data_IF_196839465555
#
_entry.id   IF_196839465555
#
_cell.length_a   1.000
_cell.length_b   1.000
_cell.length_c   1.000
_cell.angle_alpha   90.00
_cell.angle_beta   90.00
_cell.angle_gamma   90.00
#
_symmetry.space_group_name_H-M   'P 1'
#
loop_
_entity.id
_entity.type
_entity.pdbx_description
1 polymer ?
#
# COMPACT_ATOMS: atom_id res chain seq x y z
N UNK A 1 -19.90 -17.18 -30.40
CA UNK A 1 -19.22 -19.00 -30.51
C UNK A 1 -17.93 -18.90 -29.42
N UNK A 2 -18.22 -20.09 -29.43
CA UNK A 2 -17.68 -20.94 -27.84
C UNK A 2 -16.51 -21.44 -28.15
N UNK A 3 -15.17 -20.99 -27.67
CA UNK A 3 -14.08 -21.21 -28.20
C UNK A 3 -14.12 -22.61 -27.49
N UNK A 4 -13.62 -23.48 -28.30
CA UNK A 4 -13.16 -24.55 -27.65
C UNK A 4 -11.60 -24.88 -27.29
N UNK A 5 -11.50 -25.35 -26.12
CA UNK A 5 -10.23 -25.09 -25.27
C UNK A 5 -9.74 -26.32 -25.27
N UNK A 6 -8.55 -27.16 -25.54
CA UNK A 6 -8.42 -28.66 -25.52
C UNK A 6 -7.56 -28.74 -24.75
N UNK A 7 -7.09 -29.51 -23.54
CA UNK A 7 -5.92 -29.72 -23.24
C UNK A 7 -5.36 -31.24 -23.55
N UNK A 8 -4.33 -31.19 -23.64
CA UNK A 8 -3.53 -31.63 -24.18
C UNK A 8 -2.45 -32.97 -23.51
N UNK A 9 -2.39 -34.32 -23.72
CA UNK A 9 -1.84 -35.47 -23.27
C UNK A 9 -0.48 -35.10 -22.35
N UNK A 10 0.08 -35.39 -21.55
CA UNK A 10 1.06 -34.70 -20.81
C UNK A 10 2.81 -35.31 -22.17
N UNK A 11 2.61 -36.64 -22.20
CA UNK A 11 3.30 -36.95 -23.69
C UNK A 11 3.71 -36.13 -24.90
N UNK A 12 2.47 -35.47 -24.99
CA UNK A 12 2.73 -34.45 -26.49
C UNK A 12 3.19 -33.40 -25.80
N UNK A 13 2.62 -32.88 -24.93
CA UNK A 13 3.56 -31.56 -23.92
C UNK A 13 4.79 -31.50 -23.47
N UNK A 14 5.62 -32.60 -23.34
CA UNK A 14 6.65 -32.63 -23.00
C UNK A 14 7.87 -32.77 -24.51
N UNK A 15 7.35 -32.51 -25.97
CA UNK A 15 7.61 -32.41 -26.90
C UNK A 15 7.05 -31.31 -27.58
N UNK A 16 6.88 -30.21 -26.82
CA UNK A 16 6.36 -29.31 -27.17
C UNK A 16 6.89 -28.00 -26.68
N UNK A 17 8.77 -28.20 -25.90
CA UNK A 17 9.41 -27.34 -25.40
C UNK A 17 10.26 -26.37 -26.29
N UNK A 18 10.72 -25.21 -26.06
CA UNK A 18 12.04 -24.75 -26.63
C UNK A 18 13.18 -24.86 -26.43
N UNK A 19 13.95 -25.24 -27.50
CA UNK A 19 15.09 -25.82 -27.72
C UNK A 19 15.76 -24.93 -26.40
N UNK A 20 16.22 -24.09 -26.55
CA UNK A 20 16.72 -22.95 -25.77
C UNK A 20 16.52 -22.85 -24.33
N UNK A 21 15.46 -22.27 -23.91
CA UNK A 21 14.71 -22.23 -22.71
C UNK A 21 14.25 -23.94 -21.55
N UNK A 22 13.92 -24.83 -22.80
CA UNK A 22 13.20 -25.75 -21.88
C UNK A 22 11.56 -25.64 -21.44
N UNK A 23 11.48 -24.64 -21.74
CA UNK A 23 9.77 -23.96 -21.43
C UNK A 23 8.91 -24.48 -22.81
N UNK A 24 7.81 -24.50 -22.20
CA UNK A 24 6.48 -25.22 -23.46
C UNK A 24 6.80 -23.85 -24.62
N UNK A 25 6.26 -23.89 -26.03
CA UNK A 25 6.19 -23.14 -26.68
C UNK A 25 5.23 -22.38 -26.69
N UNK A 26 4.84 -21.60 -25.64
CA UNK A 26 3.53 -21.18 -25.22
C UNK A 26 3.31 -19.57 -25.53
N UNK A 27 4.93 -19.05 -26.29
CA UNK A 27 4.60 -17.88 -26.18
C UNK A 27 5.12 -17.36 -27.79
N UNK A 28 4.51 -16.26 -28.67
CA UNK A 28 4.89 -15.71 -30.12
C UNK A 28 5.69 -15.37 -29.95
N UNK A 29 6.85 -14.85 -30.88
CA UNK A 29 6.92 -16.12 -31.81
C UNK A 29 7.35 -17.47 -31.86
N UNK A 30 6.48 -18.71 -32.30
CA UNK A 30 7.26 -19.93 -32.01
C UNK A 30 7.45 -20.17 -34.09
N UNK A 31 9.49 -20.51 -34.07
CA UNK A 31 9.85 -20.94 -35.10
C UNK A 31 10.82 -22.19 -34.93
N UNK A 32 10.79 -22.99 -36.17
CA UNK A 32 11.34 -24.24 -35.75
C UNK A 32 11.56 -24.64 -37.19
N UNK A 33 13.25 -25.59 -37.17
CA UNK A 33 13.42 -26.68 -38.36
C UNK A 33 14.14 -27.79 -38.07
N UNK A 34 13.86 -28.81 -38.68
CA UNK A 34 14.56 -29.87 -38.22
C UNK A 34 13.94 -30.47 -37.01
N UNK A 35 13.21 -30.51 -36.43
CA UNK A 35 12.87 -30.46 -34.69
C UNK A 35 13.13 -30.02 -34.02
N UNK A 36 14.10 -28.77 -34.13
CA UNK A 36 14.10 -27.63 -32.61
C UNK A 36 13.44 -26.86 -33.24
N UNK A 37 12.85 -26.59 -31.99
CA UNK A 37 11.78 -25.47 -31.57
C UNK A 37 11.89 -24.40 -30.67
N UNK A 38 12.16 -22.94 -31.56
CA UNK A 38 12.66 -22.23 -30.55
C UNK A 38 11.31 -21.18 -29.97
N UNK A 39 10.74 -20.23 -29.06
CA UNK A 39 9.66 -19.95 -28.50
C UNK A 39 10.19 -18.31 -28.35
N UNK A 40 9.09 -17.15 -28.28
CA UNK A 40 9.56 -15.56 -28.58
C UNK A 40 9.86 -15.12 -27.01
N UNK A 41 10.26 -16.14 -26.03
CA UNK A 41 11.07 -15.53 -24.76
C UNK A 41 12.80 -15.76 -25.04
N UNK A 42 12.67 -16.25 -26.41
CA UNK A 42 14.61 -16.70 -26.90
C UNK A 42 14.31 -15.89 -27.88
N UNK A 43 13.72 -15.38 -28.41
CA UNK A 43 14.05 -13.94 -29.76
C UNK A 43 14.52 -15.11 -31.20
N UNK A 44 13.33 -15.95 -31.60
CA UNK A 44 13.58 -16.74 -32.26
C UNK A 44 13.70 -15.90 -33.48
N UNK A 45 14.91 -16.14 -34.69
CA UNK A 45 15.62 -15.56 -35.49
C UNK A 45 15.09 -16.44 -37.23
N UNK A 46 14.58 -17.15 -37.02
CA UNK A 46 13.90 -17.86 -38.14
C UNK A 46 12.66 -17.63 -38.32
N UNK A 47 12.27 -18.44 -39.21
CA UNK A 47 10.46 -17.88 -40.18
C UNK A 47 9.71 -18.51 -39.04
N UNK A 48 9.04 -17.82 -38.69
CA UNK A 48 7.89 -18.24 -37.79
C UNK A 48 6.86 -19.25 -38.23
N UNK A 49 6.39 -20.70 -37.49
CA UNK A 49 5.49 -21.38 -37.91
C UNK A 49 4.09 -20.76 -37.65
N UNK A 50 3.52 -20.57 -38.92
CA UNK A 50 2.10 -19.53 -38.36
C UNK A 50 1.18 -20.70 -38.35
N UNK A 51 0.79 -22.06 -38.79
CA UNK A 51 0.18 -23.43 -38.88
C UNK A 51 0.30 -23.38 -37.04
N UNK A 52 1.49 -23.45 -36.32
CA UNK A 52 1.16 -24.13 -35.05
C UNK A 52 0.55 -22.83 -34.41
N UNK A 53 0.82 -21.63 -34.59
CA UNK A 53 0.47 -20.90 -33.67
C UNK A 53 -1.18 -20.42 -33.70
N UNK A 54 -1.78 -20.77 -34.74
CA UNK A 54 -3.16 -20.96 -34.81
C UNK A 54 -3.59 -22.37 -33.96
N UNK A 55 -3.21 -23.29 -34.26
CA UNK A 55 -3.46 -24.73 -32.67
C UNK A 55 -3.54 -24.39 -31.99
N UNK A 56 -1.90 -23.94 -31.27
CA UNK A 56 -1.76 -23.62 -30.58
C UNK A 56 -2.52 -22.10 -29.18
N UNK A 57 -3.30 -20.97 -30.00
CA UNK A 57 -5.00 -20.07 -29.59
C UNK A 57 -5.62 -20.89 -28.82
N UNK A 58 -5.68 -22.65 -29.40
CA UNK A 58 -6.80 -23.55 -28.71
C UNK A 58 -6.58 -24.30 -27.70
N UNK A 59 -4.91 -24.32 -27.20
CA UNK A 59 -4.45 -25.26 -26.42
C UNK A 59 -4.37 -24.75 -25.10
N UNK A 60 -4.81 -25.28 -23.84
CA UNK A 60 -4.16 -25.13 -22.61
C UNK A 60 -3.00 -25.29 -22.09
N UNK A 61 -2.08 -24.10 -22.28
CA UNK A 61 -0.87 -24.89 -21.92
C UNK A 61 -0.24 -23.93 -19.78
N UNK A 62 0.09 -25.48 -19.63
CA UNK A 62 0.31 -25.00 -18.22
C UNK A 62 1.33 -23.83 -18.13
N UNK A 63 1.30 -23.05 -16.58
CA UNK A 63 2.26 -22.43 -16.49
C UNK A 63 3.83 -23.38 -16.28
N UNK A 64 4.91 -22.35 -16.88
CA UNK A 64 6.52 -22.88 -16.39
C UNK A 64 6.70 -22.85 -15.54
N UNK A 65 6.65 -22.32 -14.50
CA UNK A 65 6.73 -21.72 -13.06
C UNK A 65 6.39 -22.69 -12.34
N UNK A 66 7.98 -23.24 -11.47
CA UNK A 66 7.78 -24.30 -10.33
C UNK A 66 6.42 -24.31 -9.48
N UNK A 67 5.80 -25.44 -9.28
CA UNK A 67 4.53 -24.79 -8.07
C UNK A 67 3.07 -24.22 -8.27
N UNK A 68 3.31 -23.71 -9.69
CA UNK A 68 2.05 -22.91 -10.23
C UNK A 68 1.20 -23.82 -11.00
N UNK A 69 -0.16 -24.21 -10.38
CA UNK A 69 -0.60 -25.68 -11.22
C UNK A 69 -2.11 -24.90 -12.19
N UNK A 70 -2.00 -23.67 -12.83
CA UNK A 70 -2.70 -22.75 -13.66
C UNK A 70 -2.52 -23.33 -15.28
N UNK A 71 -3.61 -23.19 -15.68
CA UNK A 71 -3.38 -23.81 -17.41
C UNK A 71 -3.88 -22.53 -18.07
N UNK A 72 -3.33 -22.10 -18.56
CA UNK A 72 -4.07 -20.78 -19.52
C UNK A 72 -3.60 -20.99 -20.78
N UNK A 73 -4.31 -20.38 -21.78
CA UNK A 73 -4.86 -19.61 -23.27
C UNK A 73 -3.11 -19.30 -23.39
N UNK A 74 -2.82 -20.01 -25.14
CA UNK A 74 -1.73 -19.68 -25.26
C UNK A 74 -0.78 -17.80 -25.42
N UNK A 75 -2.17 -16.78 -25.26
CA UNK A 75 -1.82 -15.52 -25.72
C UNK A 75 -1.24 -15.37 -24.49
N UNK A 76 -1.77 -15.67 -23.19
CA UNK A 76 -1.91 -15.00 -21.41
C UNK A 76 -0.57 -15.46 -20.81
N UNK A 77 0.01 -17.03 -21.15
CA UNK A 77 0.80 -17.06 -20.57
C UNK A 77 1.99 -16.59 -20.01
N UNK A 78 2.73 -15.84 -20.95
CA UNK A 78 3.90 -14.86 -20.95
C UNK A 78 3.52 -14.01 -19.58
N UNK A 79 2.19 -12.92 -19.53
CA UNK A 79 1.48 -12.06 -18.94
C UNK A 79 1.04 -13.11 -17.65
N UNK A 80 0.75 -13.79 -17.41
CA UNK A 80 0.73 -14.55 -15.74
C UNK A 80 2.17 -14.93 -15.64
N UNK A 81 3.06 -15.39 -16.10
CA UNK A 81 4.00 -15.42 -15.60
C UNK A 81 4.66 -14.80 -14.82
N UNK A 82 4.71 -13.49 -15.53
CA UNK A 82 4.67 -12.33 -14.81
C UNK A 82 4.39 -11.89 -13.50
N UNK A 83 3.41 -12.10 -13.56
CA UNK A 83 2.71 -11.83 -12.40
C UNK A 83 2.28 -13.15 -11.33
N UNK A 84 2.85 -14.61 -11.61
CA UNK A 84 2.75 -15.27 -11.04
C UNK A 84 2.90 -15.58 -9.95
N UNK A 85 2.59 -15.89 -8.90
CA UNK A 85 3.06 -15.87 -7.39
C UNK A 85 3.81 -16.92 -6.89
N UNK A 86 3.86 -17.76 -7.74
CA UNK A 86 5.04 -18.43 -7.62
C UNK A 86 6.12 -18.13 -7.88
N UNK A 87 6.23 -17.23 -8.78
CA UNK A 87 7.74 -16.76 -9.89
C UNK A 87 8.29 -16.38 -8.37
N UNK A 88 9.92 -16.47 -8.29
CA UNK A 88 10.68 -16.02 -7.75
C UNK A 88 11.12 -14.42 -8.06
N UNK A 89 11.08 -13.56 -7.55
CA UNK A 89 12.36 -12.49 -7.03
C UNK A 89 13.65 -12.54 -6.39
N UNK A 90 14.12 -11.27 -6.56
CA UNK A 90 14.98 -11.30 -5.75
C UNK A 90 14.62 -10.22 -4.53
N UNK A 91 14.71 -10.96 -3.40
CA UNK A 91 13.92 -9.85 -2.41
C UNK A 91 14.65 -8.55 -2.63
N UNK A 92 13.26 -7.53 -2.35
CA UNK A 92 13.34 -5.88 -2.86
C UNK A 92 13.79 -5.52 -1.51
N UNK A 93 14.47 -6.08 -0.63
CA UNK A 93 15.44 -5.47 0.30
C UNK A 93 16.64 -5.20 0.25
N UNK A 94 16.77 -3.78 0.86
CA UNK A 94 18.80 -3.21 0.80
C UNK A 94 19.39 -4.62 1.21
N UNK A 95 20.84 -5.11 -0.36
CA UNK A 95 21.28 -5.60 0.09
C UNK A 95 20.95 -7.33 0.39
N UNK A 96 19.55 -7.47 0.31
CA UNK A 96 19.36 -8.74 0.21
C UNK A 96 19.52 -9.69 -1.39
N UNK A 97 20.26 -10.92 -0.97
CA UNK A 97 20.41 -11.23 -2.65
C UNK A 97 19.61 -13.05 -2.59
N UNK A 98 18.49 -13.22 -1.80
CA UNK A 98 17.76 -14.24 -1.31
C UNK A 98 16.85 -14.14 -2.59
N UNK A 99 16.76 -15.24 -3.61
CA UNK A 99 15.48 -15.51 -4.33
C UNK A 99 13.88 -16.30 -3.63
N UNK A 100 13.63 -15.43 -3.78
CA UNK A 100 11.84 -15.56 -2.69
C UNK A 100 10.80 -15.60 -3.72
N UNK A 101 10.01 -16.70 -3.32
CA UNK A 101 8.24 -16.45 -4.24
C UNK A 101 7.66 -15.59 -3.99
N UNK A 102 7.27 -14.84 -5.03
CA UNK A 102 6.18 -13.64 -4.65
C UNK A 102 5.41 -13.49 -3.08
N UNK A 103 4.51 -15.01 -3.49
CA UNK A 103 3.85 -15.09 -2.06
C UNK A 103 4.48 -15.36 -0.76
N UNK A 104 5.91 -15.46 -0.82
CA UNK A 104 6.55 -15.96 0.10
C UNK A 104 7.33 -14.48 0.34
N UNK A 105 7.11 -13.19 -0.08
CA UNK A 105 7.87 -12.18 0.10
C UNK A 105 7.93 -11.73 1.64
N UNK A 106 6.41 -11.79 1.92
CA UNK A 106 6.02 -11.15 3.61
C UNK A 106 6.67 -12.18 4.60
N UNK A 107 6.47 -13.47 4.68
CA UNK A 107 7.24 -14.39 5.38
C UNK A 107 8.48 -14.13 5.66
N UNK A 108 9.22 -14.26 4.23
CA UNK A 108 11.14 -13.67 4.02
C UNK A 108 11.14 -12.66 5.19
N UNK A 109 10.67 -11.56 4.69
CA UNK A 109 10.50 -10.09 5.52
C UNK A 109 10.37 -10.19 6.93
N UNK A 110 9.32 -11.08 7.30
CA UNK A 110 9.50 -11.47 8.91
C UNK A 110 10.55 -12.39 9.20
N UNK A 111 11.14 -12.89 8.80
CA UNK A 111 11.89 -14.04 9.26
C UNK A 111 13.28 -13.29 9.25
N UNK A 112 13.42 -12.66 7.99
CA UNK A 112 14.57 -12.73 7.94
C UNK A 112 15.28 -10.58 7.72
N UNK A 113 14.49 -10.02 7.94
CA UNK A 113 14.05 -8.58 8.01
C UNK A 113 13.08 -8.10 9.13
N UNK A 114 12.98 -8.55 10.19
CA UNK A 114 12.05 -8.33 11.18
C UNK A 114 11.92 -6.76 11.49
N UNK A 115 12.66 -6.18 11.31
CA UNK A 115 12.74 -4.54 11.45
C UNK A 115 11.46 -3.82 10.16
N UNK A 116 11.51 -4.51 9.09
CA UNK A 116 10.71 -4.29 8.09
C UNK A 116 9.75 -4.74 7.74
N UNK A 117 9.39 -5.63 8.76
CA UNK A 117 7.63 -5.88 8.06
C UNK A 117 7.14 -5.76 9.23
N UNK A 118 5.59 -5.35 8.61
CA UNK A 118 4.41 -4.43 9.25
C UNK A 118 3.49 -5.23 9.31
N UNK A 119 2.50 -5.36 10.36
CA UNK A 119 1.54 -6.31 10.62
C UNK A 119 0.22 -5.53 10.51
N UNK A 120 0.26 -3.97 10.40
CA UNK A 120 -0.62 -3.16 10.80
C UNK A 120 -1.84 -3.34 9.16
N UNK A 121 -2.60 -4.00 9.41
CA UNK A 121 -3.89 -4.06 8.70
C UNK A 121 -3.93 -2.65 7.90
N UNK A 122 -3.52 -1.74 7.33
CA UNK A 122 -3.00 -0.57 6.47
C UNK A 122 -2.10 0.39 6.25
N UNK A 123 -1.31 0.03 7.70
CA UNK A 123 -0.50 1.12 7.68
C UNK A 123 1.12 0.33 8.19
N UNK A 124 2.21 1.48 8.09
CA UNK A 124 3.37 1.75 8.71
C UNK A 124 3.88 2.63 9.05
N UNK A 125 4.60 2.43 10.24
CA UNK A 125 5.42 3.61 11.08
C UNK A 125 6.98 3.17 10.61
N UNK A 126 7.52 4.82 11.18
CA UNK A 126 8.88 4.50 10.88
C UNK A 126 9.54 6.04 11.67
N UNK A 127 10.57 5.46 12.63
CA UNK A 127 11.03 6.62 13.51
C UNK A 127 12.53 7.03 12.92
N UNK A 128 12.83 7.86 12.48
CA UNK A 128 13.80 8.06 11.85
C UNK A 128 14.98 8.72 12.76
N UNK A 129 15.99 8.66 13.03
CA UNK A 129 17.15 9.29 13.93
C UNK A 129 17.84 10.42 13.29
N UNK A 130 19.13 10.99 13.93
CA UNK A 130 19.53 12.38 13.28
C UNK A 130 20.38 11.49 12.37
N UNK A 131 20.67 10.59 12.00
CA UNK A 131 21.77 9.41 10.64
C UNK A 131 20.92 8.58 10.12
N UNK A 132 20.14 9.28 9.09
CA UNK A 132 18.52 8.49 8.22
C UNK A 132 19.61 7.72 7.54
N UNK A 133 19.14 6.31 7.32
CA UNK A 133 19.79 4.99 6.57
C UNK A 133 18.99 5.53 5.03
N UNK A 134 19.76 5.83 4.02
CA UNK A 134 19.94 6.58 2.33
C UNK A 134 18.53 6.23 2.20
N UNK A 135 18.02 5.09 1.97
CA UNK A 135 17.33 3.69 1.24
C UNK A 135 16.96 3.06 2.27
N UNK A 136 15.52 2.13 2.20
CA UNK A 136 14.74 0.99 3.13
C UNK A 136 13.61 0.83 1.96
N UNK A 137 13.46 -0.28 2.25
CA UNK A 137 12.43 -1.54 1.56
C UNK A 137 11.37 -1.84 2.26
N UNK A 138 10.69 -1.42 3.47
CA UNK A 138 9.57 -2.29 4.08
C UNK A 138 8.54 -2.87 3.72
N UNK A 139 8.01 -3.78 4.17
CA UNK A 139 6.87 -5.36 3.48
C UNK A 139 5.63 -4.91 4.75
N UNK A 140 4.70 -4.72 4.14
CA UNK A 140 3.07 -4.81 5.35
C UNK A 140 2.01 -6.02 3.80
N UNK A 141 1.33 -6.38 4.81
CA UNK A 141 0.08 -7.15 3.87
C UNK A 141 -1.42 -6.39 4.51
N UNK A 142 -2.21 -5.98 3.88
CA UNK A 142 -3.59 -5.49 3.92
C UNK A 142 -4.35 -6.39 3.36
N UNK A 143 -5.63 -6.76 3.67
CA UNK A 143 -6.55 -7.56 3.09
C UNK A 143 -5.81 -8.84 1.96
N UNK A 144 -4.72 -9.46 2.40
CA UNK A 144 -3.99 -10.58 1.62
C UNK A 144 -3.30 -10.10 0.76
N UNK A 145 -3.05 -8.66 0.55
CA UNK A 145 -2.73 -8.08 -0.40
C UNK A 145 -1.06 -7.61 0.45
N UNK A 146 -0.01 -8.24 -0.20
CA UNK A 146 1.25 -7.43 0.06
C UNK A 146 1.62 -6.48 -0.97
N UNK A 147 1.98 -5.17 0.29
CA UNK A 147 2.43 -3.75 -0.45
C UNK A 147 4.08 -3.72 0.22
N UNK A 148 4.94 -3.42 -0.83
CA UNK A 148 6.07 -2.72 -0.64
C UNK A 148 6.18 -1.66 -0.95
N UNK A 149 6.88 -0.97 0.86
CA UNK A 149 7.09 0.44 0.70
C UNK A 149 8.42 1.07 0.30
N UNK A 150 8.64 1.66 -0.53
CA UNK A 150 10.19 2.26 -0.39
C UNK A 150 10.24 3.71 0.25
N UNK A 151 11.42 4.21 0.56
CA UNK A 151 11.21 5.37 1.83
C UNK A 151 13.07 5.91 1.36
N UNK A 152 13.00 6.89 0.62
CA UNK A 152 14.81 7.63 0.59
C UNK A 152 14.67 9.04 1.26
N UNK A 153 15.53 9.18 2.14
CA UNK A 153 15.61 10.12 2.97
C UNK A 153 17.13 10.16 2.35
N UNK A 154 17.03 12.06 1.81
CA UNK A 154 18.39 12.76 1.73
C UNK A 154 18.45 13.70 2.42
N UNK A 155 20.05 14.03 3.40
CA UNK A 155 20.00 14.65 4.01
C UNK A 155 21.36 15.78 3.83
N UNK A 156 20.64 17.08 3.43
CA UNK A 156 21.86 18.21 2.93
C UNK A 156 22.08 19.27 4.69
N UNK A 157 23.42 19.00 5.24
CA UNK A 157 23.60 20.23 5.97
C UNK A 157 22.47 20.05 6.89
N UNK A 158 21.30 20.97 7.26
CA UNK A 158 19.93 21.25 8.35
C UNK A 158 18.61 20.83 7.68
N UNK A 159 18.47 20.54 6.71
CA UNK A 159 17.31 20.18 5.53
C UNK A 159 17.29 18.24 5.57
N UNK A 160 16.29 17.81 5.65
CA UNK A 160 16.03 16.67 5.07
C UNK A 160 14.53 16.38 3.62
N UNK A 161 15.19 15.32 2.90
CA UNK A 161 13.86 15.15 1.96
C UNK A 161 13.78 14.02 1.82
N UNK A 162 11.91 13.50 2.48
CA UNK A 162 11.72 12.11 2.07
C UNK A 162 10.93 11.86 0.99
N UNK A 163 11.20 10.93 0.54
CA UNK A 163 10.55 10.28 -0.89
C UNK A 163 10.10 8.95 -0.08
N UNK A 164 8.81 9.02 -1.00
CA UNK A 164 8.23 7.53 -0.87
C UNK A 164 7.36 7.53 -2.26
N UNK A 165 7.81 5.64 -2.30
CA UNK A 165 6.83 5.09 -3.40
C UNK A 165 6.25 3.64 -2.88
N UNK A 166 5.09 3.72 -3.38
CA UNK A 166 4.20 1.92 -2.93
C UNK A 166 4.05 1.21 -3.92
N UNK A 167 4.82 -0.16 -4.16
CA UNK A 167 4.26 -0.92 -5.17
C UNK A 167 3.39 -2.03 -4.06
N UNK A 168 2.97 -2.67 -4.97
CA UNK A 168 1.54 -4.07 -4.64
C UNK A 168 2.48 -4.71 -5.11
N UNK A 169 2.90 -6.23 -4.49
CA UNK A 169 3.45 -7.19 -5.10
C UNK A 169 1.79 -8.11 -5.86
N UNK A 170 1.99 -8.34 -6.99
CA UNK A 170 1.01 -9.57 -7.70
C UNK A 170 0.35 -10.66 -7.01
N UNK A 171 -1.10 -10.63 -6.93
CA UNK A 171 -1.54 -11.41 -6.53
C UNK A 171 -2.61 -12.44 -6.85
N UNK A 172 -2.40 -13.50 -7.56
CA UNK A 172 -3.17 -14.04 -8.50
C UNK A 172 -4.71 -14.76 -8.01
N UNK A 173 -4.90 -14.59 -6.81
CA UNK A 173 -6.06 -14.96 -6.10
C UNK A 173 -6.81 -13.57 -5.84
N UNK A 174 -6.71 -12.60 -5.84
CA UNK A 174 -7.56 -11.43 -6.14
C UNK A 174 -8.48 -11.51 -7.66
N UNK A 175 -9.48 -11.29 -7.40
CA UNK A 175 -10.08 -11.23 -8.30
C UNK A 175 -10.68 -9.74 -8.96
N UNK A 176 -10.25 -8.97 -7.55
CA UNK A 176 -10.45 -6.95 -7.15
C UNK A 176 -9.36 -6.79 -8.08
N UNK A 177 -9.66 -5.75 -9.04
CA UNK A 177 -8.55 -5.00 -9.50
C UNK A 177 -8.10 -4.27 -8.44
N UNK A 178 -6.69 -4.12 -8.22
CA UNK A 178 -5.96 -3.10 -7.50
C UNK A 178 -5.62 -1.60 -7.69
N UNK A 179 -6.16 -1.56 -9.11
CA UNK A 179 -6.20 -0.07 -9.66
C UNK A 179 -6.51 0.49 -8.99
N UNK A 180 -7.79 0.47 -7.88
CA UNK A 180 -8.50 1.83 -7.58
C UNK A 180 -7.71 1.98 -5.95
N UNK A 181 -6.42 1.35 -5.38
CA UNK A 181 -5.29 1.48 -4.34
C UNK A 181 -4.87 3.04 -4.47
N UNK A 182 -4.97 3.89 -3.68
CA UNK A 182 -3.95 4.78 -3.58
C UNK A 182 -3.33 4.54 -1.96
N UNK A 183 -1.98 5.31 -1.80
CA UNK A 183 -1.25 5.28 -0.54
C UNK A 183 -1.35 7.24 -0.03
N UNK A 184 -1.48 7.07 1.17
CA UNK A 184 -1.40 8.33 2.07
C UNK A 184 -0.02 8.38 3.02
N UNK A 185 0.54 9.76 2.91
CA UNK A 185 2.04 9.54 3.95
C UNK A 185 1.55 10.46 4.88
N UNK A 186 2.19 10.38 6.02
CA UNK A 186 1.82 11.10 7.14
C UNK A 186 3.09 11.51 7.81
N UNK A 187 4.20 12.79 7.69
CA UNK A 187 4.81 13.51 8.32
C UNK A 187 4.60 13.51 9.63
N UNK A 188 4.82 13.28 11.29
CA UNK A 188 4.50 13.93 12.19
C UNK A 188 6.28 14.54 12.97
N UNK A 189 6.34 15.66 13.10
CA UNK A 189 7.11 16.34 13.70
C UNK A 189 7.17 17.13 14.95
N UNK A 190 7.85 16.50 16.19
CA UNK A 190 7.83 17.21 17.37
C UNK A 190 8.58 17.92 17.16
N UNK A 191 7.75 19.49 17.42
CA UNK A 191 8.60 20.54 17.55
C UNK A 191 8.34 21.32 19.28
N UNK A 192 8.82 22.72 19.60
CA UNK A 192 8.57 23.33 20.63
C UNK A 192 7.27 23.63 21.20
N UNK A 193 6.23 24.06 19.81
CA UNK A 193 5.04 24.14 19.87
C UNK A 193 3.89 23.36 20.02
N UNK A 194 4.57 21.89 19.96
CA UNK A 194 3.46 20.54 19.39
C UNK A 194 3.69 19.93 18.35
N UNK A 195 3.09 19.09 18.20
CA UNK A 195 3.30 18.15 17.02
C UNK A 195 2.07 18.55 15.56
N UNK A 196 3.24 18.81 14.51
CA UNK A 196 3.47 19.26 13.27
C UNK A 196 3.09 17.82 12.26
N UNK A 197 1.91 17.72 11.56
CA UNK A 197 1.68 16.66 10.78
C UNK A 197 1.68 17.79 9.11
N UNK A 198 2.10 16.74 8.68
CA UNK A 198 2.57 16.94 6.85
C UNK A 198 1.77 15.94 6.45
N UNK A 199 0.34 15.76 5.66
CA UNK A 199 0.23 14.72 5.04
C UNK A 199 -0.36 14.92 3.26
N UNK A 200 0.59 13.98 2.58
CA UNK A 200 0.35 13.87 1.71
C UNK A 200 -0.04 12.99 0.89
N UNK A 201 -1.15 12.89 -0.78
CA UNK A 201 -1.50 11.43 -1.15
C UNK A 201 -0.49 10.91 -2.29
N UNK A 202 0.32 9.93 -2.17
CA UNK A 202 0.56 9.40 -3.33
C UNK A 202 -0.76 9.37 -4.16
N UNK A 203 0.04 8.96 -5.64
CA UNK A 203 -0.65 8.50 -6.73
C UNK A 203 -1.33 7.02 -6.72
N UNK A 204 -2.05 6.67 -7.47
CA UNK A 204 -2.49 5.22 -7.50
C UNK A 204 -1.25 3.94 -7.46
N UNK A 205 -1.14 2.91 -6.64
CA UNK A 205 -0.51 2.32 -6.46
C UNK A 205 -0.25 1.51 -7.80
N UNK A 206 0.95 1.18 -7.87
CA UNK A 206 1.60 0.53 -9.19
C UNK A 206 1.52 -1.04 -8.52
N UNK A 207 1.62 -2.04 -9.78
CA UNK A 207 2.24 -3.55 -9.58
C UNK A 207 3.70 -3.35 -9.46
N UNK A 208 4.54 -3.95 -8.15
CA UNK A 208 5.45 -4.41 -8.24
C UNK A 208 6.74 -4.50 -10.03
N UNK A 209 7.20 -4.53 -10.15
CA UNK A 209 7.84 -4.54 -11.06
C UNK A 209 9.30 -4.15 -11.33
N UNK A 210 10.35 -5.01 -11.20
CA UNK A 210 11.74 -5.29 -11.24
C UNK A 210 12.96 -4.53 -11.57
N UNK A 211 11.99 -4.21 -12.93
CA UNK A 211 12.84 -2.70 -13.34
C UNK A 211 12.63 -1.83 -13.37
N UNK A 212 11.50 -1.55 -12.58
CA UNK A 212 10.96 -0.10 -12.19
C UNK A 212 11.62 0.04 -10.52
N UNK A 213 11.34 -0.70 -9.82
CA UNK A 213 11.28 -0.88 -8.55
C UNK A 213 12.47 -2.05 -8.16
N UNK A 214 13.77 -1.77 -9.09
CA UNK A 214 15.31 -2.65 -8.87
C UNK A 214 15.81 -1.95 -7.34
N UNK A 215 16.01 -2.06 -6.64
CA UNK A 215 17.08 -1.25 -5.67
C UNK A 215 18.53 -0.78 -6.07
N UNK A 216 19.08 -1.70 -7.40
CA UNK A 216 20.16 -1.16 -7.71
C UNK A 216 20.55 0.20 -8.48
N UNK A 217 18.81 0.20 -8.97
CA UNK A 217 18.85 1.24 -9.69
C UNK A 217 18.61 2.53 -8.89
N UNK A 218 17.84 2.56 -7.72
CA UNK A 218 17.50 3.36 -6.74
C UNK A 218 18.53 4.09 -5.80
N UNK A 219 20.00 3.03 -5.96
CA UNK A 219 21.20 3.66 -5.30
C UNK A 219 22.47 3.97 -5.96
N UNK A 220 21.89 3.52 -7.89
CA UNK A 220 22.67 4.62 -8.87
C UNK A 220 24.00 3.08 -9.15
N UNK A 221 23.72 2.00 -8.52
CA UNK A 221 24.71 0.92 -9.54
C UNK A 221 23.83 -0.11 -10.09
N UNK A 222 22.90 -0.15 -10.71
CA UNK A 222 22.41 -1.13 -11.62
C UNK A 222 22.98 -0.50 -13.52
N UNK A 223 23.52 -2.27 -13.69
CA UNK A 223 24.15 -2.22 -15.19
C UNK A 223 23.62 -3.10 -15.90
N UNK A 224 22.22 -3.52 -15.75
CA UNK A 224 21.45 -4.21 -16.51
C UNK A 224 19.88 -3.21 -17.44
N UNK A 225 20.35 -3.74 -18.73
CA UNK A 225 19.61 -3.23 -19.39
C UNK A 225 17.94 -2.95 -19.36
N UNK A 226 17.27 -2.17 -19.60
CA UNK A 226 16.03 -1.80 -19.81
C UNK A 226 16.00 -1.78 -17.84
N UNK A 227 15.92 -1.60 -17.27
CA UNK A 227 16.30 -1.30 -16.10
C UNK A 227 16.19 0.45 -15.86
N UNK A 228 15.29 1.21 -15.35
CA UNK A 228 15.26 2.71 -15.21
C UNK A 228 14.73 3.42 -14.07
N UNK A 229 14.72 1.95 -12.48
CA UNK A 229 14.55 2.72 -11.03
C UNK A 229 15.15 4.14 -10.83
N UNK A 230 14.36 4.70 -10.19
CA UNK A 230 14.07 5.98 -9.26
C UNK A 230 12.90 6.58 -9.87
N UNK A 231 12.54 6.33 -10.98
CA UNK A 231 10.84 7.16 -11.53
C UNK A 231 9.43 6.70 -10.78
N UNK A 232 9.85 6.49 -9.50
CA UNK A 232 8.62 5.93 -8.71
C UNK A 232 8.00 6.72 -7.55
N UNK A 233 9.08 7.64 -7.20
CA UNK A 233 8.78 7.95 -5.90
C UNK A 233 7.54 9.22 -6.42
N UNK A 234 6.38 8.90 -5.22
CA UNK A 234 5.48 9.73 -5.76
C UNK A 234 4.89 10.72 -5.01
N UNK A 235 5.81 10.69 -3.65
CA UNK A 235 5.39 11.55 -2.52
C UNK A 235 6.55 11.84 -1.86
N UNK A 236 6.73 12.99 -1.44
CA UNK A 236 8.12 14.23 -1.69
C UNK A 236 7.50 14.72 -0.57
N UNK A 237 8.65 15.09 0.25
CA UNK A 237 8.59 16.14 1.43
C UNK A 237 9.75 16.37 1.85
N UNK A 238 9.97 18.24 1.48
CA UNK A 238 11.31 18.49 0.73
C UNK A 238 11.66 20.20 2.06
N UNK A 239 12.66 20.11 2.14
CA UNK A 239 12.98 21.37 2.69
C UNK A 239 12.76 21.59 4.33
N UNK A 240 12.26 20.20 4.62
CA UNK A 240 12.38 19.74 6.47
C UNK A 240 13.41 20.13 7.02
N UNK A 241 13.26 21.57 8.13
CA UNK A 241 14.38 21.80 8.70
C UNK A 241 14.70 21.13 9.86
N UNK A 242 15.64 20.78 9.71
CA UNK A 242 15.98 19.82 11.30
C UNK A 242 16.52 20.84 12.85
N UNK A 243 16.41 22.39 12.56
CA UNK A 243 16.17 22.93 13.46
C UNK A 243 15.16 23.38 14.44
N UNK A 244 14.22 23.00 13.37
CA UNK A 244 13.24 23.27 14.11
C UNK A 244 11.72 22.18 14.92
N UNK A 245 12.89 21.12 15.26
CA UNK A 245 12.21 19.57 15.36
C UNK A 245 13.38 19.05 16.46
N UNK A 246 12.68 18.47 17.68
CA UNK A 246 13.47 17.18 18.61
C UNK A 246 13.00 16.46 18.95
N UNK A 247 13.53 15.45 18.34
CA UNK A 247 13.29 14.07 18.23
C UNK A 247 13.04 13.26 16.98
N UNK A 248 12.33 11.96 17.34
CA UNK A 248 12.29 11.23 16.25
C UNK A 248 11.43 11.56 15.42
N UNK A 249 11.67 12.05 14.05
CA UNK A 249 10.44 11.90 13.07
C UNK A 249 9.67 10.89 12.67
N UNK A 250 8.28 10.73 13.23
CA UNK A 250 7.44 9.65 13.00
C UNK A 250 6.69 10.08 11.28
N UNK A 251 6.89 8.83 9.88
CA UNK A 251 6.81 8.20 9.53
C UNK A 251 5.02 7.40 9.21
N UNK A 252 3.91 7.85 9.03
CA UNK A 252 3.10 6.95 8.61
C UNK A 252 2.22 6.61 6.83
N UNK A 253 2.58 5.32 6.67
CA UNK A 253 1.75 5.28 5.14
C UNK A 253 0.84 4.33 5.28
N UNK A 254 0.07 4.92 4.99
CA UNK A 254 -1.29 4.44 4.58
C UNK A 254 -1.92 3.86 3.31
N UNK A 255 -2.31 2.45 3.16
CA UNK A 255 -3.03 2.53 1.88
C UNK A 255 -4.33 2.57 2.16
N UNK A 256 -5.59 2.71 1.18
CA UNK A 256 -6.82 2.89 0.97
C UNK A 256 -7.46 3.07 -0.17
N UNK A 257 -8.52 2.32 -0.73
CA UNK A 257 -8.91 2.74 -2.28
C UNK A 257 -9.26 4.25 -1.84
N UNK A 258 -8.95 4.55 -3.47
CA UNK A 258 -9.19 6.01 -3.79
C UNK A 258 -10.52 7.13 -2.72
N UNK A 259 -11.58 5.72 -2.61
CA UNK A 259 -13.09 6.36 -1.69
C UNK A 259 -12.85 6.23 -0.80
N UNK A 260 -11.52 6.09 0.34
CA UNK A 260 -11.84 5.88 1.53
C UNK A 260 -12.73 6.82 2.28
N UNK A 261 -13.90 6.20 2.48
CA UNK A 261 -14.97 6.64 3.43
C UNK A 261 -14.88 7.37 4.56
N UNK A 262 -13.18 6.80 5.56
CA UNK A 262 -13.18 7.30 6.75
C UNK A 262 -12.69 8.77 6.59
N UNK A 263 -11.94 9.12 5.67
CA UNK A 263 -11.53 10.83 5.58
C UNK A 263 -12.53 11.72 5.18
N UNK A 264 -13.76 11.57 4.55
CA UNK A 264 -15.14 12.12 3.74
C UNK A 264 -15.69 11.99 5.26
N UNK A 265 -15.68 11.17 6.07
CA UNK A 265 -16.50 10.94 7.70
C UNK A 265 -15.65 12.10 8.37
N UNK A 266 -14.51 12.74 8.23
CA UNK A 266 -13.69 13.48 9.14
C UNK A 266 -14.68 14.98 8.77
N UNK A 267 -15.02 15.98 9.99
CA UNK A 267 -15.27 16.98 10.02
C UNK A 267 -14.07 18.00 9.40
N UNK A 268 -14.66 18.87 8.35
CA UNK A 268 -13.58 19.53 7.90
C UNK A 268 -12.78 20.60 8.97
N UNK A 269 -14.05 20.74 9.97
CA UNK A 269 -13.91 21.95 11.19
C UNK A 269 -12.31 21.55 12.31
N UNK A 270 -13.32 20.27 12.62
CA UNK A 270 -12.41 19.73 13.90
C UNK A 270 -11.76 18.86 13.70
N UNK A 271 -11.70 18.43 12.47
CA UNK A 271 -10.90 16.87 11.74
C UNK A 271 -11.39 15.57 12.53
N UNK A 272 -12.29 15.52 13.99
CA UNK A 272 -12.72 14.57 14.46
C UNK A 272 -14.00 13.70 13.40
N UNK A 273 -14.37 12.15 13.69
CA UNK A 273 -15.12 11.66 12.93
C UNK A 273 -16.76 12.38 13.35
N UNK A 274 -17.31 12.62 12.12
CA UNK A 274 -18.89 12.99 12.26
C UNK A 274 -20.17 11.64 12.64
N UNK A 275 -20.26 11.88 13.35
CA UNK A 275 -21.32 10.59 14.04
C UNK A 275 -22.52 11.51 14.77
N UNK A 276 -23.52 10.24 14.34
CA UNK A 276 -25.35 11.11 15.08
C UNK A 276 -25.23 11.34 14.66
N UNK A 277 -25.15 13.07 14.61
CA UNK A 277 -26.35 14.38 13.47
C UNK A 277 -25.08 14.99 12.57
N UNK A 278 -25.16 14.92 11.63
CA UNK A 278 -24.22 15.32 10.87
C UNK A 278 -25.37 16.40 9.85
N UNK A 279 -24.95 17.56 9.72
CA UNK A 279 -25.70 18.62 9.20
C UNK A 279 -24.88 19.09 7.62
N UNK A 280 -25.53 19.20 6.19
CA UNK A 280 -24.90 19.52 5.61
C UNK A 280 -26.03 20.94 5.17
N UNK A 281 -25.21 21.79 4.23
CA UNK A 281 -25.06 22.85 3.48
C UNK A 281 -25.98 22.83 2.38
N UNK A 282 -26.36 23.90 2.02
CA UNK A 282 -27.33 23.96 0.84
C UNK A 282 -26.64 23.10 -0.41
N UNK A 283 -24.99 23.58 -0.86
CA UNK A 283 -24.45 22.94 -1.91
C UNK A 283 -24.04 21.55 -1.18
N UNK A 284 -23.84 20.83 -0.27
CA UNK A 284 -23.85 19.06 -0.04
C UNK A 284 -22.52 19.32 0.84
N UNK A 285 -22.22 19.86 1.68
CA UNK A 285 -20.93 19.92 2.25
C UNK A 285 -21.12 19.45 4.47
N UNK A 286 -20.40 18.71 4.14
CA UNK A 286 -21.43 18.07 5.63
C UNK A 286 -20.30 18.97 6.85
N UNK A 287 -20.50 18.73 8.30
CA UNK A 287 -20.05 19.34 9.31
C UNK A 287 -20.49 18.04 10.43
N UNK A 288 -19.87 18.20 11.81
CA UNK A 288 -20.46 17.46 12.59
C UNK A 288 -21.05 18.71 13.59
N UNK A 289 -22.23 18.18 14.52
CA UNK A 289 -23.23 18.72 15.39
C UNK A 289 -22.49 19.75 16.46
N UNK A 290 -21.12 19.36 16.90
CA UNK A 290 -20.33 20.48 17.73
C UNK A 290 -19.56 21.40 16.72
N UNK A 291 -19.10 21.49 16.04
CA UNK A 291 -18.85 22.48 14.58
C UNK A 291 -19.97 23.27 14.06
N UNK A 292 -20.80 22.51 13.95
CA UNK A 292 -22.55 22.93 13.45
C UNK A 292 -22.69 24.55 14.34
N UNK A 293 -22.84 24.34 15.84
CA UNK A 293 -23.13 25.25 16.77
C UNK A 293 -22.51 26.30 16.82
N UNK A 294 -21.26 26.00 16.38
CA UNK A 294 -19.94 27.49 16.26
C UNK A 294 -20.01 28.06 15.21
N UNK A 295 -20.97 27.75 13.74
CA UNK A 295 -20.15 28.19 12.61
C UNK A 295 -21.83 28.44 12.16
N UNK A 296 -22.00 29.77 11.78
CA UNK A 296 -23.04 29.73 10.88
C UNK A 296 -22.95 29.79 9.32
N UNK A 297 -22.14 29.56 8.78
CA UNK A 297 -21.81 29.94 7.55
C UNK A 297 -20.70 28.65 7.05
N UNK A 298 -20.79 27.73 6.18
CA UNK A 298 -20.06 26.90 5.70
C UNK A 298 -18.35 27.46 5.39
N UNK A 299 -17.57 26.27 6.07
CA UNK A 299 -16.27 27.03 5.62
C UNK A 299 -15.33 26.48 4.55
N UNK A 300 -16.12 25.61 3.57
CA UNK A 300 -15.57 25.18 2.44
C UNK A 300 -16.42 26.13 0.97
N UNK A 301 -17.99 26.39 1.13
CA UNK A 301 -18.40 27.14 0.18
C UNK A 301 -19.08 28.34 0.53
N UNK A 302 -18.83 28.87 1.78
CA UNK A 302 -19.17 29.99 2.19
C UNK A 302 -20.57 30.26 2.03
N UNK A 303 -21.48 29.17 1.90
CA UNK A 303 -23.11 29.70 1.62
C UNK A 303 -23.89 29.09 3.35
N UNK A 304 -24.36 29.94 3.84
CA UNK A 304 -25.38 30.00 4.85
C UNK A 304 -25.68 28.55 5.63
N UNK A 305 -25.42 28.34 6.95
CA UNK A 305 -25.42 26.55 7.31
C UNK A 305 -27.15 26.94 7.73
N UNK A 306 -27.69 25.95 6.90
CA UNK A 306 -29.08 25.33 7.61
C UNK A 306 -29.24 24.52 8.87
N UNK A 307 -30.25 24.08 9.16
CA UNK A 307 -30.86 23.07 9.89
C UNK A 307 -30.66 21.65 9.20
N UNK A 308 -30.47 21.71 8.10
CA UNK A 308 -30.73 20.26 7.74
C UNK A 308 -29.84 19.42 7.63
N UNK A 309 -29.97 17.95 8.53
CA UNK A 309 -29.34 16.87 8.15
C UNK A 309 -29.11 15.88 7.40
N UNK A 310 -27.78 15.64 6.97
CA UNK A 310 -27.53 14.03 6.16
C UNK A 310 -27.76 12.85 6.93
N UNK A 311 -29.25 12.79 6.64
CA UNK A 311 -29.50 11.14 7.29
C UNK A 311 -28.44 10.55 6.83
N UNK A 312 -28.48 9.87 5.16
CA UNK A 312 -27.39 9.29 4.55
C UNK A 312 -26.37 8.49 5.46
N UNK A 313 -25.53 10.04 5.04
CA UNK A 313 -23.84 10.03 5.98
C UNK A 313 -23.82 9.69 7.64
N UNK A 314 -25.33 10.06 8.49
CA UNK A 314 -25.60 9.36 9.77
C UNK A 314 -25.61 7.60 9.47
N UNK A 315 -26.61 7.66 8.52
CA UNK A 315 -26.79 6.02 8.07
C UNK A 315 -25.20 5.51 8.13
N UNK A 316 -24.24 5.71 6.94
CA UNK A 316 -23.10 5.15 6.95
C UNK A 316 -22.21 5.01 8.22
N UNK A 317 -21.94 6.07 9.21
CA UNK A 317 -21.48 6.20 9.93
C UNK A 317 -21.46 5.05 11.13
N UNK A 318 -22.61 4.74 10.96
CA UNK A 318 -23.51 3.71 12.24
C UNK A 318 -22.92 2.55 11.43
N UNK A 319 -21.93 1.93 10.43
CA UNK A 319 -21.71 0.73 9.90
C UNK A 319 -20.45 0.59 9.20
N UNK A 320 -19.87 2.15 9.09
CA UNK A 320 -18.68 2.04 8.80
C UNK A 320 -17.54 1.47 9.81
N UNK A 321 -16.46 1.33 9.72
CA UNK A 321 -15.15 1.00 10.81
C UNK A 321 -14.38 1.81 10.28
N UNK A 322 -13.51 2.54 11.73
CA UNK A 322 -12.94 3.85 10.95
C UNK A 322 -11.47 3.49 12.68
N UNK A 323 -10.19 3.40 12.13
CA UNK A 323 -9.14 3.51 12.89
C UNK A 323 -9.26 4.49 13.77
N UNK A 324 -9.04 4.48 15.81
CA UNK A 324 -8.55 5.51 16.84
C UNK A 324 -7.58 6.32 15.64
N UNK A 325 -8.44 8.11 16.21
CA UNK A 325 -7.42 9.26 15.93
C UNK A 325 -5.74 9.52 16.40
N UNK A 326 -6.06 8.60 17.19
CA UNK A 326 -4.40 8.17 18.17
C UNK A 326 -3.55 6.90 17.52
N UNK A 327 -3.92 6.35 16.35
CA UNK A 327 -3.53 5.55 15.54
C UNK A 327 -1.83 5.78 15.78
N UNK A 328 -1.74 7.24 14.91
CA UNK A 328 -0.59 7.67 14.77
C UNK A 328 0.59 7.95 15.94
N UNK A 329 -0.25 6.95 17.46
CA UNK A 329 0.86 7.06 18.57
C UNK A 329 0.79 5.72 18.81
N UNK A 330 0.13 4.58 18.07
CA UNK A 330 0.94 3.14 17.98
C UNK A 330 -0.64 2.71 18.47
N UNK A 331 -1.80 3.31 18.45
CA UNK A 331 -3.20 2.73 18.99
C UNK A 331 -3.34 1.50 17.78
N UNK A 332 -3.42 0.65 17.60
CA UNK A 332 -4.31 -0.36 16.40
C UNK A 332 -5.77 -0.41 16.72
N UNK A 333 -6.64 0.22 17.46
CA UNK A 333 -7.67 0.11 17.24
C UNK A 333 -8.88 0.21 16.22
N UNK A 334 -9.69 -0.36 15.63
CA UNK A 334 -10.34 -0.13 14.60
C UNK A 334 -11.58 -0.72 15.08
N UNK A 335 -13.17 0.00 15.12
CA UNK A 335 -13.96 -0.14 15.18
C UNK A 335 -15.20 0.50 14.57
N UNK A 336 -16.46 0.55 14.61
CA UNK A 336 -17.67 1.38 14.42
C UNK A 336 -17.38 3.06 14.89
N UNK A 337 -17.54 4.06 14.16
CA UNK A 337 -17.51 5.35 14.15
C UNK A 337 -17.74 5.47 15.62
N UNK A 338 -18.79 5.02 16.07
CA UNK A 338 -19.50 5.34 17.78
C UNK A 338 -18.45 5.06 18.74
N UNK A 339 -17.66 3.35 18.37
CA UNK A 339 -17.03 2.23 19.59
C UNK A 339 -16.08 3.32 19.42
N UNK A 340 -15.45 3.44 17.85
CA UNK A 340 -14.20 4.50 18.10
C UNK A 340 -13.63 6.09 19.02
N UNK A 341 -14.86 6.69 18.85
CA UNK A 341 -15.03 7.70 19.36
C UNK A 341 -15.18 7.66 21.15
N UNK A 342 -15.69 6.64 21.54
CA UNK A 342 -15.68 5.96 22.82
C UNK A 342 -14.35 5.36 23.18
N UNK A 343 -13.54 4.63 22.00
CA UNK A 343 -12.21 3.97 22.39
C UNK A 343 -11.00 5.35 22.55
N UNK A 344 -11.13 6.45 21.98
CA UNK A 344 -10.36 7.79 21.91
C UNK A 344 -10.74 8.53 23.13
N UNK A 345 -11.39 8.29 24.28
CA UNK A 345 -11.77 9.03 25.24
C UNK A 345 -10.79 8.43 26.87
N UNK A 346 -10.39 7.16 26.17
CA UNK A 346 -9.71 6.04 27.42
C UNK A 346 -8.43 5.72 26.53
N UNK A 347 -7.73 5.96 25.26
CA UNK A 347 -7.19 5.65 24.66
C UNK A 347 -5.53 6.00 25.33
N UNK A 348 -4.71 4.40 25.58
CA UNK A 348 -3.37 5.03 26.70
C UNK A 348 -2.71 5.88 25.44
N UNK A 349 -3.26 5.82 24.31
CA UNK A 349 -1.63 6.46 23.29
C UNK A 349 -2.64 7.87 23.05
N UNK A 350 -3.65 8.23 23.69
CA UNK A 350 -3.85 9.91 23.25
C UNK A 350 -2.90 10.70 24.23
N UNK A 351 -3.07 12.01 24.15
CA UNK A 351 -2.17 13.26 24.79
C UNK A 351 -3.52 13.64 25.97
N UNK A 352 -2.46 12.91 27.12
CA UNK A 352 -2.66 13.11 28.28
C UNK A 352 -2.98 14.77 28.28
N UNK A 353 -4.27 15.29 28.25
CA UNK A 353 -4.50 16.38 28.84
C UNK A 353 -4.82 16.42 30.34
N UNK A 354 -3.85 16.94 30.94
CA UNK A 354 -4.01 17.04 32.66
C UNK A 354 -5.13 18.18 32.81
N UNK A 355 -6.10 17.92 32.59
CA UNK A 355 -7.44 18.31 33.60
C UNK A 355 -7.12 18.20 35.23
N UNK A 356 -7.00 19.33 35.72
CA UNK A 356 -7.03 19.41 37.07
C UNK A 356 -7.53 19.22 37.36
N UNK A 357 -8.19 18.33 38.88
CA UNK A 357 -8.57 17.62 39.58
C UNK A 357 -8.08 18.18 41.14
N UNK A 358 -8.75 19.95 40.95
CA UNK A 358 -8.93 20.46 42.51
C UNK A 358 -9.76 19.42 43.64
N UNK A 359 -8.79 18.30 44.12
CA UNK A 359 -9.66 17.80 45.13
C UNK A 359 -9.35 18.89 46.69
N UNK A 360 -10.20 19.24 47.00
CA UNK A 360 -10.26 19.62 48.46
C UNK A 360 -10.62 18.90 49.17
N UNK A 361 -9.19 18.65 50.33
CA UNK A 361 -9.55 17.44 51.34
C UNK A 361 -9.90 18.05 52.03
N UNK A 362 -10.66 18.09 52.98
CA UNK A 362 -11.15 18.57 53.97
C UNK A 362 -10.85 17.53 54.94
N UNK A 363 -9.79 17.43 56.15
CA UNK A 363 -9.73 16.92 56.76
C UNK A 363 -10.57 17.23 58.47
N UNK A 364 -11.60 16.13 58.31
CA UNK A 364 -12.14 15.94 59.91
C UNK A 364 -11.85 14.49 59.98
N UNK A 365 -11.32 14.22 60.87
CA UNK A 365 -11.11 13.15 62.23
C UNK A 365 -10.06 13.93 63.48
N UNK A 366 -11.15 14.19 64.75
CA UNK A 366 -11.33 14.22 66.39
C UNK A 366 -10.48 12.42 66.33
N UNK A 367 -9.45 12.73 67.68
CA UNK A 367 -9.46 12.21 69.07
C UNK A 367 -9.51 10.53 69.11
N UNK A 368 -8.23 10.11 69.26
CA UNK A 368 -7.98 9.41 70.50
C UNK A 368 -6.73 8.86 70.77
N UNK A 369 -6.70 9.01 72.57
CA UNK A 369 -5.60 8.80 73.53
C UNK A 369 -4.54 9.96 73.77
#
# INVERSE_FOLDING_TARGET
>A
MTQFLTTIPQCVMENLKCSICQRYLSVSPVSGTKGKYTCGRCCPTAETSGPYEEIAKHILFPCSIEGCKTKLIWGQVLVHEAACTFRRIICPYMLCCIPVRLNEVLSHFIESHRGFAHDHRCRMSLAFNRTPHQIATHCFSYKKTCFLVFVKTITNCEFFTFKFGVAVLPNAELNEPINDMNYTVSLYLSTASGICVMKKVGKQISQYDETKHCMYCIIGRCHQAGHYGDKFWDVEFSNIDSSYYYGDIKCIVKVAKFTSLTERLECPVCKNYMHSKIFICPTGHSICKKCRKMIKTCPLCKCTMGTTRNYTLEDIAETLEVPCHNDYNGCQFVGQVAETIQHETICGFGEKTTATKSSTVQSKHDLEH
#
